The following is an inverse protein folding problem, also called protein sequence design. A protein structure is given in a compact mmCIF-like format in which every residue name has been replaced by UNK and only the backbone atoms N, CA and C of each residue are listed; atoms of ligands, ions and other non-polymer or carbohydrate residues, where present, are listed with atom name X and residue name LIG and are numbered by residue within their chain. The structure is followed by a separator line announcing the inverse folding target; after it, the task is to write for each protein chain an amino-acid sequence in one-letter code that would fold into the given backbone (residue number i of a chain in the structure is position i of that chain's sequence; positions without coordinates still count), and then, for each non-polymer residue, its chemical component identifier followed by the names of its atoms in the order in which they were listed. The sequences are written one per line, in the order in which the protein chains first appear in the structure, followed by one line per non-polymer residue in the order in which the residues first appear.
data_IF_954473441902
#
_entry.id   IF_954473441902
#
_cell.length_a   1.000
_cell.length_b   1.000
_cell.length_c   1.000
_cell.angle_alpha   90.00
_cell.angle_beta   90.00
_cell.angle_gamma   90.00
#
_symmetry.space_group_name_H-M   'P 1'
#
loop_
_entity.id
_entity.type
_entity.pdbx_description
1 polymer ?
#
# COMPACT_ATOMS: atom_id res chain seq x y z
N UNK A 1 -9.99 18.26 9.09
CA UNK A 1 -11.05 17.26 9.27
C UNK A 1 -10.56 16.23 8.26
N UNK A 2 -10.29 14.94 8.85
CA UNK A 2 -9.92 13.10 8.01
C UNK A 2 -11.49 13.24 7.18
N UNK A 3 -10.98 12.65 6.09
CA UNK A 3 -11.82 11.29 5.32
C UNK A 3 -11.65 10.49 5.78
N UNK A 4 -13.05 9.92 6.08
CA UNK A 4 -13.44 8.56 6.91
C UNK A 4 -14.67 7.53 6.44
N UNK A 5 -14.41 6.58 7.17
CA UNK A 5 -15.59 5.53 6.79
C UNK A 5 -16.51 5.48 5.30
N UNK A 6 -14.79 5.09 4.83
CA UNK A 6 -15.01 4.94 3.42
C UNK A 6 -14.73 2.97 2.51
N UNK A 7 -15.92 2.97 2.21
CA UNK A 7 -15.91 1.55 1.76
C UNK A 7 -15.71 1.20 -0.04
N UNK A 8 -15.15 0.75 -0.49
CA UNK A 8 -14.80 0.44 -1.87
C UNK A 8 -15.06 -1.40 -2.43
N UNK A 9 -15.88 -1.67 -2.92
CA UNK A 9 -16.75 -2.70 -2.76
C UNK A 9 -16.96 -3.50 -4.46
N UNK A 10 -16.72 -4.75 -4.58
CA UNK A 10 -17.68 -4.90 -6.02
C UNK A 10 -17.05 -4.19 -7.05
N UNK A 11 -15.82 -3.19 -7.18
CA UNK A 11 -15.58 -3.09 -7.89
C UNK A 11 -14.16 -3.35 -8.89
N UNK A 12 -14.18 -3.11 -10.67
CA UNK A 12 -13.37 -3.56 -11.47
C UNK A 12 -12.65 -2.51 -11.87
N UNK A 13 -11.05 -2.59 -11.58
CA UNK A 13 -10.22 -1.18 -11.65
C UNK A 13 -9.49 -2.13 -13.13
N UNK A 14 -8.87 -1.10 -14.30
CA UNK A 14 -8.37 -1.62 -15.69
C UNK A 14 -7.39 -0.62 -16.08
N UNK A 15 -6.97 0.53 -15.15
CA UNK A 15 -6.11 1.73 -15.52
C UNK A 15 -5.79 2.31 -14.36
N UNK A 16 -4.72 3.00 -14.72
CA UNK A 16 -4.42 4.41 -14.05
C UNK A 16 -3.45 4.16 -12.66
N UNK A 17 -2.63 5.02 -12.26
CA UNK A 17 -1.46 5.15 -11.22
C UNK A 17 -1.92 4.71 -9.67
N UNK A 18 -3.62 3.82 -9.74
CA UNK A 18 -3.54 2.98 -8.50
C UNK A 18 -4.58 2.68 -8.30
N UNK A 19 -5.05 1.49 -8.16
CA UNK A 19 -6.41 1.12 -8.15
C UNK A 19 -7.08 2.04 -6.70
N UNK A 20 -6.78 1.78 -5.54
CA UNK A 20 -7.08 2.62 -4.45
C UNK A 20 -5.97 3.22 -4.09
N UNK A 21 -6.29 4.37 -3.81
CA UNK A 21 -5.32 5.13 -3.74
C UNK A 21 -5.86 6.19 -2.52
N UNK A 22 -4.54 6.51 -1.42
CA UNK A 22 -4.51 7.78 -0.02
C UNK A 22 -4.14 8.72 -0.37
N UNK A 23 -4.29 9.71 -0.71
CA UNK A 23 -3.13 10.89 -0.38
C UNK A 23 -2.98 11.36 -1.82
N UNK A 24 -1.82 12.09 -2.01
CA UNK A 24 -1.09 12.50 -1.16
C UNK A 24 -1.45 13.79 0.14
N UNK A 25 -2.37 14.28 -0.24
CA UNK A 25 -3.48 15.96 0.39
C UNK A 25 -3.98 14.79 1.90
N UNK A 26 -3.34 14.71 2.73
CA UNK A 26 -3.72 13.91 3.97
C UNK A 26 -3.91 15.09 4.96
N UNK A 27 -3.09 16.09 5.08
CA UNK A 27 -3.29 16.78 6.44
C UNK A 27 -4.11 16.93 7.31
N UNK A 28 -5.76 16.69 6.35
CA UNK A 28 -6.84 16.45 7.11
C UNK A 28 -7.04 15.06 8.36
N UNK A 29 -5.97 14.04 7.59
CA UNK A 29 -6.21 12.80 8.42
C UNK A 29 -6.68 11.56 7.39
N UNK A 30 -6.78 10.78 7.42
CA UNK A 30 -7.43 9.72 7.03
C UNK A 30 -7.92 8.54 7.87
N UNK A 31 -8.86 7.73 8.06
CA UNK A 31 -9.45 6.66 8.41
C UNK A 31 -10.55 5.85 8.11
N UNK A 32 -10.34 4.18 8.67
CA UNK A 32 -11.58 3.68 8.55
C UNK A 32 -11.75 3.64 6.71
N UNK A 33 -10.86 2.58 5.71
CA UNK A 33 -11.07 2.35 5.03
C UNK A 33 -11.25 1.12 4.48
N UNK A 34 -12.43 0.25 3.89
CA UNK A 34 -12.59 -0.81 3.34
C UNK A 34 -12.70 -1.21 2.37
N UNK A 35 -11.92 -1.84 1.36
CA UNK A 35 -11.68 -2.25 0.05
C UNK A 35 -12.07 -3.71 0.32
N UNK A 36 -13.32 -4.24 -0.21
CA UNK A 36 -13.50 -5.74 -0.74
C UNK A 36 -14.01 -6.09 -1.62
N UNK A 37 -13.57 -7.12 -2.36
CA UNK A 37 -14.55 -8.17 -3.40
C UNK A 37 -14.03 -7.31 -4.53
N UNK A 38 -12.80 -6.92 -5.32
CA UNK A 38 -12.66 -6.07 -6.33
C UNK A 38 -11.58 -6.75 -7.39
N UNK A 39 -11.78 -6.85 -7.91
CA UNK A 39 -10.74 -7.31 -9.30
C UNK A 39 -10.01 -5.74 -9.95
N UNK A 40 -9.17 -6.35 -9.94
CA UNK A 40 -7.74 -5.11 -10.26
C UNK A 40 -6.85 -5.81 -11.34
N UNK A 41 -7.16 -5.55 -13.00
CA UNK A 41 -6.37 -6.77 -13.81
C UNK A 41 -6.07 -5.35 -14.91
N UNK A 42 -4.66 -5.07 -15.54
CA UNK A 42 -4.35 -4.20 -16.24
C UNK A 42 -2.80 -4.40 -16.21
N UNK A 43 -2.14 -4.22 -17.17
CA UNK A 43 -0.80 -3.85 -17.24
C UNK A 43 -0.33 -1.96 -17.43
N UNK A 44 -1.27 -1.30 -17.34
CA UNK A 44 -1.41 0.08 -17.48
C UNK A 44 -2.00 0.48 -15.69
N UNK A 45 -2.48 -0.57 -14.89
CA UNK A 45 -2.53 -0.20 -13.75
C UNK A 45 -1.13 -0.51 -12.75
N UNK A 46 -0.71 0.30 -12.61
CA UNK A 46 0.62 0.51 -12.14
C UNK A 46 0.36 -0.18 -9.89
N UNK A 47 -0.54 0.00 -9.55
CA UNK A 47 -0.17 -0.38 -8.10
C UNK A 47 -1.80 -0.42 -7.80
N UNK A 48 -1.96 -1.93 -7.07
CA UNK A 48 -3.40 -1.94 -6.24
C UNK A 48 -3.71 -1.35 -5.03
N UNK A 49 -3.10 -0.91 -4.22
CA UNK A 49 -3.29 -0.54 -3.00
C UNK A 49 -2.10 0.65 -2.61
N UNK A 50 -2.52 1.90 -3.14
CA UNK A 50 -1.23 3.15 -3.19
C UNK A 50 -1.63 4.26 -2.16
N UNK A 51 -0.66 4.21 -1.05
CA UNK A 51 -0.44 5.05 -0.14
C UNK A 51 1.12 6.04 -0.55
N UNK A 52 0.28 7.15 -0.70
CA UNK A 52 1.30 8.58 -1.18
C UNK A 52 1.21 9.57 0.18
N UNK A 53 2.43 10.19 0.60
CA UNK A 53 2.57 11.49 1.76
C UNK A 53 4.10 11.77 1.54
N UNK A 54 4.31 13.04 2.15
CA UNK A 54 5.40 13.17 2.74
C UNK A 54 5.35 14.18 4.31
N UNK A 55 6.71 14.55 4.68
CA UNK A 55 6.89 15.58 5.60
C UNK A 55 5.81 17.45 5.62
N UNK A 56 5.66 17.25 4.32
CA UNK A 56 5.22 18.57 4.17
C UNK A 56 3.50 18.71 4.37
N UNK A 57 3.10 17.04 4.51
CA UNK A 57 1.63 17.15 4.89
C UNK A 57 1.26 16.85 6.33
N UNK A 58 1.83 16.19 7.55
CA UNK A 58 1.73 15.98 8.38
C UNK A 58 0.79 14.23 8.36
N UNK A 59 -0.39 15.13 9.25
CA UNK A 59 -1.51 13.93 9.48
C UNK A 59 -1.06 12.49 9.35
N UNK A 60 -2.58 11.62 9.52
CA UNK A 60 -2.42 10.18 10.20
C UNK A 60 -3.10 9.79 8.81
N UNK A 61 -2.66 8.35 8.26
CA UNK A 61 -3.30 7.48 7.70
C UNK A 61 -3.44 6.15 8.49
N UNK A 62 -4.59 5.69 8.47
CA UNK A 62 -4.80 4.59 9.76
C UNK A 62 -5.66 3.85 9.39
N UNK A 63 -5.83 2.41 9.87
CA UNK A 63 -7.02 1.76 9.69
C UNK A 63 -7.50 1.27 8.04
N UNK A 64 -6.96 1.03 7.87
CA UNK A 64 -7.03 0.74 5.82
C UNK A 64 -6.85 -0.96 6.16
N UNK A 65 -8.16 -1.42 5.70
CA UNK A 65 -8.58 -3.18 5.53
C UNK A 65 -8.73 -3.11 3.91
N UNK A 66 -8.34 -4.58 3.49
CA UNK A 66 -8.35 -4.78 2.27
C UNK A 66 -8.34 -6.61 2.44
N UNK A 67 -10.11 -6.56 1.32
CA UNK A 67 -9.65 -8.39 1.73
C UNK A 67 -10.33 -8.75 0.23
N UNK A 68 -9.73 -9.92 0.09
CA UNK A 68 -10.69 -10.38 -1.15
C UNK A 68 -10.22 -9.52 -2.55
N UNK A 69 -8.93 -9.59 -2.66
CA UNK A 69 -8.62 -8.65 -3.70
C UNK A 69 -8.20 -9.97 -4.80
N UNK A 70 -8.50 -9.67 -6.28
CA UNK A 70 -7.95 -10.26 -7.10
C UNK A 70 -6.95 -9.32 -8.09
N UNK A 71 -5.91 -9.67 -8.19
CA UNK A 71 -5.11 -9.01 -9.38
C UNK A 71 -4.31 -10.10 -10.39
N UNK A 72 -4.96 -9.56 -11.75
CA UNK A 72 -3.83 -10.76 -13.02
C UNK A 72 -2.82 -9.42 -12.78
N UNK A 73 -2.80 -8.68 -13.39
CA UNK A 73 -1.41 -8.24 -13.39
C UNK A 73 -1.20 -6.69 -13.19
N UNK A 74 -0.39 -6.32 -12.41
CA UNK A 74 0.08 -4.59 -12.07
C UNK A 74 1.29 -4.20 -12.28
N UNK A 75 1.68 -3.18 -12.63
CA UNK A 75 2.99 -2.71 -13.40
C UNK A 75 4.19 -2.84 -12.38
N UNK A 76 3.51 -1.87 -11.07
CA UNK A 76 4.76 -2.03 -9.80
C UNK A 76 4.50 -2.73 -8.91
N UNK A 77 3.64 -2.38 -8.07
CA UNK A 77 3.50 -2.93 -6.35
C UNK A 77 2.21 -3.59 -6.47
N UNK A 78 1.59 -4.84 -6.16
CA UNK A 78 0.37 -4.67 -5.00
C UNK A 78 0.26 -4.00 -3.66
N UNK A 79 1.36 -3.70 -2.85
CA UNK A 79 0.50 -2.96 -2.10
C UNK A 79 2.32 -1.81 -1.88
N UNK A 80 1.88 -0.54 -2.08
CA UNK A 80 2.69 0.78 -2.11
C UNK A 80 2.68 1.67 -0.65
N UNK A 81 3.33 1.68 0.01
CA UNK A 81 3.29 2.93 0.92
C UNK A 81 4.49 3.70 0.52
N UNK A 82 4.45 5.33 1.02
CA UNK A 82 5.49 5.89 0.45
C UNK A 82 5.21 7.25 1.20
N UNK A 83 6.30 7.52 1.99
CA UNK A 83 6.41 8.88 2.81
C UNK A 83 7.80 9.79 2.18
N UNK A 84 7.92 9.79 0.97
CA UNK A 84 8.97 10.17 0.47
C UNK A 84 8.38 10.81 -1.31
N UNK A 85 7.21 11.19 -1.30
CA UNK A 85 6.39 11.34 -2.44
C UNK A 85 6.77 12.51 -2.54
N UNK A 86 6.78 13.30 -3.80
CA UNK A 86 7.34 14.73 -3.82
C UNK A 86 8.43 14.94 -3.01
N UNK A 87 9.64 14.20 -2.70
CA UNK A 87 10.20 15.01 -1.96
C UNK A 87 11.41 16.30 -2.06
N UNK A 88 10.66 16.72 -3.27
CA UNK A 88 11.09 18.44 -3.78
C UNK A 88 10.49 19.49 -3.92
N UNK A 89 9.09 19.08 -3.34
CA UNK A 89 7.93 19.94 -3.07
C UNK A 89 8.56 21.28 -2.16
N UNK A 90 8.36 22.61 -2.39
CA UNK A 90 8.81 23.56 -1.86
C UNK A 90 7.85 23.84 -1.04
N UNK A 91 7.74 23.55 0.70
CA UNK A 91 7.37 23.50 1.55
C UNK A 91 7.96 23.12 2.85
N UNK A 92 6.66 23.68 4.09
CA UNK A 92 7.44 23.91 5.24
C UNK A 92 7.65 21.72 5.63
N UNK A 93 8.90 21.76 6.05
CA UNK A 93 8.88 20.02 5.84
C UNK A 93 8.52 19.11 7.39
N UNK A 94 8.59 20.22 8.38
CA UNK A 94 8.46 19.97 10.29
C UNK A 94 7.10 19.10 10.35
N UNK A 95 6.30 18.60 9.08
CA UNK A 95 5.24 18.15 9.44
C UNK A 95 5.29 16.24 9.21
N UNK A 96 5.99 15.63 10.01
CA UNK A 96 6.18 14.36 9.75
C UNK A 96 4.69 13.49 9.64
N UNK A 97 4.33 12.61 8.64
CA UNK A 97 2.82 11.94 8.71
C UNK A 97 3.01 10.64 8.84
N UNK A 98 1.75 10.00 9.49
CA UNK A 98 1.88 9.01 10.26
C UNK A 98 1.03 8.22 9.35
N UNK A 99 1.72 6.40 8.75
CA UNK A 99 1.04 5.56 8.34
C UNK A 99 0.72 4.29 9.20
N UNK A 100 -0.28 3.58 9.44
CA UNK A 100 -0.65 2.64 10.07
C UNK A 100 -1.86 1.94 10.44
N UNK A 101 -1.86 0.57 10.59
CA UNK A 101 -2.99 -0.39 10.64
C UNK A 101 -3.09 -0.57 9.06
N UNK A 102 -2.65 -1.19 8.52
CA UNK A 102 -2.78 -1.35 7.04
C UNK A 102 -2.91 -3.26 7.15
N UNK A 103 -3.70 -3.67 6.55
CA UNK A 103 -3.81 -5.02 6.64
C UNK A 103 -4.50 -5.27 5.42
N UNK A 104 -3.80 -6.26 4.90
CA UNK A 104 -4.17 -7.32 3.05
C UNK A 104 -4.30 -8.13 3.55
N UNK A 105 -5.54 -8.91 3.47
CA UNK A 105 -5.77 -10.19 3.78
C UNK A 105 -6.10 -11.19 2.64
N UNK A 106 -6.13 -12.08 2.01
CA UNK A 106 -6.53 -13.05 1.31
C UNK A 106 -6.45 -12.12 -0.42
N UNK A 107 -5.50 -11.20 -1.03
CA UNK A 107 -5.32 -10.97 -1.75
C UNK A 107 -4.36 -11.55 -2.82
N UNK A 108 -4.44 -12.12 -4.21
CA UNK A 108 -3.88 -12.53 -4.99
C UNK A 108 -3.28 -11.55 -5.56
N UNK A 109 -2.47 -11.99 -6.44
CA UNK A 109 -1.56 -11.23 -7.78
C UNK A 109 -0.91 -12.26 -8.46
N UNK A 110 -1.20 -11.93 -10.00
CA UNK A 110 -0.16 -13.26 -11.14
C UNK A 110 0.41 -12.36 -11.70
N UNK A 111 0.98 -11.55 -11.79
CA UNK A 111 2.47 -10.66 -12.23
C UNK A 111 2.34 -8.64 -11.48
N UNK A 112 3.38 -8.85 -11.07
CA UNK A 112 3.47 -7.43 -10.37
C UNK A 112 5.28 -7.39 -10.20
N UNK A 113 5.79 -6.04 -10.63
CA UNK A 113 7.32 -5.93 -10.18
C UNK A 113 7.74 -5.89 -8.57
N UNK A 114 6.73 -5.78 -7.75
CA UNK A 114 7.07 -6.05 -6.00
C UNK A 114 5.66 -6.79 -5.16
N UNK A 115 5.78 -7.47 -4.97
CA UNK A 115 4.73 -7.80 -3.86
C UNK A 115 4.37 -6.87 -2.97
N UNK A 116 5.47 -6.14 -1.94
CA UNK A 116 5.11 -4.61 -0.78
C UNK A 116 6.24 -4.32 -1.10
N UNK A 117 5.67 -2.89 -1.55
CA UNK A 117 6.68 -2.04 -1.58
C UNK A 117 6.74 -1.00 -0.61
N UNK A 118 7.30 -0.73 0.30
CA UNK A 118 8.05 -0.05 1.18
C UNK A 118 8.72 1.29 1.72
N UNK A 119 8.66 2.47 1.54
CA UNK A 119 9.27 3.56 1.49
C UNK A 119 9.24 4.52 2.50
N UNK A 120 9.87 4.36 3.73
CA UNK A 120 9.69 5.30 4.86
C UNK A 120 11.28 6.35 4.78
N UNK A 121 11.26 7.08 6.03
CA UNK A 121 12.15 7.85 6.44
C UNK A 121 13.42 6.86 7.41
N UNK A 122 14.64 7.63 6.88
CA UNK A 122 16.26 6.79 7.38
C UNK A 122 16.22 7.02 8.84
N UNK A 123 15.78 8.34 9.32
CA UNK A 123 16.30 9.10 10.45
C UNK A 123 14.56 8.99 11.28
N UNK A 124 13.62 8.19 11.09
CA UNK A 124 12.74 7.94 11.82
C UNK A 124 11.62 7.25 11.46
N UNK A 125 10.74 6.43 12.38
CA UNK A 125 9.68 5.15 12.06
C UNK A 125 8.04 6.05 12.10
N UNK A 126 7.46 5.74 10.97
CA UNK A 126 6.09 6.79 10.68
C UNK A 126 5.67 5.70 9.87
N UNK A 127 5.94 4.48 9.73
CA UNK A 127 5.08 3.63 9.28
C UNK A 127 5.56 2.34 10.32
N UNK A 128 3.78 1.84 10.75
CA UNK A 128 4.46 0.61 11.54
C UNK A 128 2.66 -0.20 11.55
N UNK A 129 2.74 -1.30 11.60
CA UNK A 129 1.71 -2.50 11.60
C UNK A 129 1.03 -2.39 10.48
N UNK A 130 1.94 -3.46 9.86
CA UNK A 130 1.71 -3.43 8.20
C UNK A 130 1.82 -4.76 8.02
N UNK A 131 0.29 -5.61 7.59
CA UNK A 131 0.04 -7.02 8.07
C UNK A 131 -0.39 -7.36 6.39
N UNK A 132 0.42 -8.40 5.57
CA UNK A 132 0.11 -9.38 4.65
C UNK A 132 -0.28 -10.50 4.80
N UNK A 133 -1.60 -11.38 4.99
CA UNK A 133 -1.97 -11.89 5.65
C UNK A 133 -2.79 -13.16 4.56
N UNK A 134 -2.37 -14.30 4.31
CA UNK A 134 -3.29 -15.45 3.55
C UNK A 134 -3.59 -15.30 2.10
N UNK A 135 -1.89 -14.22 1.64
CA UNK A 135 -2.13 -14.24 0.13
C UNK A 135 -1.01 -14.35 -0.46
N UNK A 136 -1.18 -14.53 -1.94
CA UNK A 136 -0.48 -15.56 -3.19
C UNK A 136 0.24 -14.58 -4.28
N UNK A 137 1.24 -13.88 -4.61
CA UNK A 137 1.84 -12.82 -5.25
C UNK A 137 2.65 -13.66 -6.22
N UNK A 138 2.03 -14.27 -7.48
CA UNK A 138 2.68 -14.96 -8.71
C UNK A 138 3.98 -13.97 -9.80
N UNK A 139 4.65 -14.46 -10.47
CA UNK A 139 5.58 -13.66 -10.85
C UNK A 139 5.88 -12.48 -10.83
N UNK A 140 6.18 -12.14 -9.22
CA UNK A 140 7.23 -10.81 -9.23
C UNK A 140 8.48 -11.17 -9.19
N UNK A 141 9.00 -9.70 -10.29
CA UNK A 141 10.06 -9.97 -10.43
C UNK A 141 10.95 -9.82 -9.18
N UNK A 142 12.49 -10.36 -9.64
CA UNK A 142 13.72 -10.78 -8.73
C UNK A 142 13.47 -10.08 -7.57
N UNK A 143 12.83 -8.72 -7.11
CA UNK A 143 12.87 -7.90 -5.70
C UNK A 143 12.24 -8.59 -5.28
N UNK A 144 11.17 -9.11 -4.80
CA UNK A 144 9.84 -9.67 -4.59
C UNK A 144 8.91 -8.18 -3.26
N UNK A 145 10.17 -8.55 -2.06
CA UNK A 145 9.40 -7.20 -1.18
C UNK A 145 10.43 -6.20 -1.58
N UNK A 146 10.12 -5.09 -1.34
CA UNK A 146 11.30 -4.14 -0.76
C UNK A 146 10.90 -2.78 0.39
N UNK A 147 11.13 -3.22 1.73
CA UNK A 147 10.54 -2.50 3.10
C UNK A 147 11.74 -2.02 3.52
N UNK A 148 11.54 -0.35 3.35
CA UNK A 148 12.77 0.49 4.27
C UNK A 148 11.81 1.16 5.36
N UNK A 149 12.04 1.77 6.29
CA UNK A 149 11.75 2.60 7.08
C UNK A 149 10.62 2.25 7.99
N UNK A 150 10.27 1.30 8.05
CA UNK A 150 8.91 0.71 8.54
C UNK A 150 9.48 -0.52 9.69
N UNK A 151 8.24 -0.54 10.58
CA UNK A 151 8.43 -1.40 11.49
C UNK A 151 7.01 -2.48 12.23
N UNK A 152 7.25 -3.59 12.55
CA UNK A 152 6.03 -4.25 12.61
C UNK A 152 5.05 -4.70 11.14
N UNK A 153 6.07 -5.31 10.68
CA UNK A 153 5.34 -5.47 9.03
C UNK A 153 5.25 -6.71 9.39
N UNK A 154 4.10 -7.71 9.44
CA UNK A 154 4.05 -8.81 9.55
C UNK A 154 3.24 -9.59 8.14
N UNK A 155 4.27 -10.60 7.43
CA UNK A 155 3.77 -11.22 6.17
C UNK A 155 4.09 -12.63 6.70
N UNK A 156 2.25 -13.03 7.08
CA UNK A 156 1.78 -14.13 7.85
C UNK A 156 1.43 -15.20 6.44
N UNK A 157 1.56 -16.57 6.49
CA UNK A 157 0.55 -16.76 5.22
C UNK A 157 1.16 -16.33 3.72
N UNK A 158 1.92 -15.31 3.25
CA UNK A 158 2.14 -14.78 2.27
C UNK A 158 3.08 -15.27 1.55
N UNK A 159 2.94 -16.21 -0.32
CA UNK A 159 3.61 -16.57 -0.98
C UNK A 159 4.19 -15.59 -2.09
N UNK A 160 5.45 -15.61 -2.44
CA UNK A 160 5.60 -14.98 -3.65
C UNK A 160 6.08 -16.13 -4.18
N UNK A 161 5.79 -16.13 -5.71
CA UNK A 161 6.60 -16.93 -6.08
C UNK A 161 6.58 -18.58 -6.12
N UNK A 162 5.36 -19.21 -5.62
CA UNK A 162 5.45 -20.57 -4.98
C UNK A 162 6.58 -20.74 -3.55
N UNK A 163 7.02 -19.59 -3.14
CA UNK A 163 8.01 -19.56 -1.63
C UNK A 163 7.20 -18.99 -0.72
N UNK A 164 6.70 -19.29 0.25
CA UNK A 164 6.32 -18.91 1.15
C UNK A 164 7.54 -17.60 2.39
N UNK A 165 7.05 -16.43 2.03
CA UNK A 165 7.78 -15.44 2.34
C UNK A 165 8.20 -15.39 4.10
N UNK A 166 9.38 -15.33 4.54
CA UNK A 166 9.51 -15.54 6.13
C UNK A 166 9.91 -13.90 6.44
N UNK A 167 8.73 -13.14 7.32
CA UNK A 167 9.21 -11.92 7.88
C UNK A 167 7.85 -11.98 8.54
#
# INVERSE_FOLDING_TARGET
VPSENIIVRNCEMKDGHGGVVVGSEISGGYKNLFVENCKMDSPNLERVIRIKTNNCRGGVIENIYVRNVEVGECREAVLKINLQYENREKCDRSFPPVVRHVYLDNVTSEKSKYGVLITGYDDRVNIEDIHVTNSRFNNVEKKGNLITGAKDVVLKELYINGNKVRK
#
